data_IF_669233877672
#
_entry.id   IF_669233877672
#
_cell.length_a   1.000
_cell.length_b   1.000
_cell.length_c   1.000
_cell.angle_alpha   90.00
_cell.angle_beta   90.00
_cell.angle_gamma   90.00
#
_symmetry.space_group_name_H-M   'P 1'
#
loop_
_entity.id
_entity.type
_entity.pdbx_description
1 polymer ?
#
# COMPACT_ATOMS: atom_id res chain seq x y z
N UNK A 1 -53.89 8.35 0.01
CA UNK A 1 -53.21 8.85 0.63
C UNK A 1 -52.78 7.83 1.01
N UNK A 2 -51.62 6.83 1.03
CA UNK A 2 -51.30 5.66 1.28
C UNK A 2 -50.02 6.28 2.36
N UNK A 3 -50.28 5.46 3.73
CA UNK A 3 -49.51 5.66 5.24
C UNK A 3 -48.10 5.32 4.71
N UNK A 4 -47.18 6.56 5.06
CA UNK A 4 -45.67 6.21 5.31
C UNK A 4 -45.17 5.97 6.38
N UNK A 5 -46.23 5.67 7.40
CA UNK A 5 -45.40 5.17 8.47
C UNK A 5 -44.40 3.98 9.12
N UNK A 6 -44.85 3.07 8.61
CA UNK A 6 -43.83 1.85 8.43
C UNK A 6 -42.50 1.97 8.63
N UNK A 7 -42.01 2.75 7.30
CA UNK A 7 -40.23 2.70 7.27
C UNK A 7 -39.30 3.19 7.90
N UNK A 8 -39.96 4.16 8.97
CA UNK A 8 -39.14 5.13 9.98
C UNK A 8 -39.28 4.09 11.04
N UNK A 9 -40.40 3.48 11.57
CA UNK A 9 -40.20 2.33 12.85
C UNK A 9 -39.23 1.15 12.59
N UNK A 10 -38.97 0.67 11.07
CA UNK A 10 -37.94 -0.41 11.06
C UNK A 10 -36.84 -0.09 11.03
N UNK A 11 -36.72 1.31 10.62
CA UNK A 11 -35.40 1.99 10.42
C UNK A 11 -34.60 2.21 11.85
N UNK A 12 -35.26 2.93 12.45
CA UNK A 12 -35.29 3.21 14.36
C UNK A 12 -34.68 1.89 14.75
N UNK A 13 -35.79 0.80 14.69
CA UNK A 13 -35.42 -0.94 15.40
C UNK A 13 -34.00 -1.26 14.75
N UNK A 14 -33.53 -0.96 13.68
CA UNK A 14 -32.56 -1.90 13.36
C UNK A 14 -30.99 -0.75 13.96
N UNK A 15 -31.60 0.69 14.10
CA UNK A 15 -30.23 1.59 14.67
C UNK A 15 -30.18 1.05 16.09
N UNK A 16 -31.26 0.87 16.94
CA UNK A 16 -31.31 0.52 18.32
C UNK A 16 -30.89 -1.04 18.49
N UNK A 17 -31.52 -1.99 17.63
CA UNK A 17 -30.61 -3.32 17.75
C UNK A 17 -28.71 -3.16 17.33
N UNK A 18 -28.67 -2.39 16.41
CA UNK A 18 -27.17 -2.07 16.21
C UNK A 18 -26.37 -2.19 17.29
N UNK A 19 -27.31 -0.84 17.87
CA UNK A 19 -26.20 0.12 19.19
C UNK A 19 -26.19 -1.09 20.31
N UNK A 20 -27.57 -1.87 20.52
CA UNK A 20 -27.23 -2.82 21.60
C UNK A 20 -26.27 -3.99 21.43
N UNK A 21 -26.20 -4.46 20.04
CA UNK A 21 -25.23 -5.24 19.49
C UNK A 21 -23.55 -4.37 19.56
N UNK A 22 -23.81 -3.96 19.67
CA UNK A 22 -22.05 -3.05 19.71
C UNK A 22 -21.58 -2.97 21.15
N UNK A 23 -22.72 -2.23 21.75
CA UNK A 23 -22.30 -2.31 23.40
C UNK A 23 -22.11 -3.55 23.94
N UNK A 24 -22.72 -4.90 23.02
CA UNK A 24 -23.06 -6.09 23.94
C UNK A 24 -21.48 -6.76 23.63
N UNK A 25 -21.02 -6.42 22.44
CA UNK A 25 -19.56 -6.79 21.89
C UNK A 25 -18.44 -5.95 22.86
N UNK A 26 -18.56 -5.03 22.69
CA UNK A 26 -17.62 -4.30 23.85
C UNK A 26 -17.26 -4.34 25.17
N UNK A 27 -18.85 -5.05 26.22
CA UNK A 27 -18.93 -5.74 27.10
C UNK A 27 -17.97 -6.96 27.32
N UNK A 28 -18.49 -7.73 26.38
CA UNK A 28 -18.45 -9.07 26.13
C UNK A 28 -16.75 -9.35 25.86
N UNK A 29 -15.41 -8.59 25.27
CA UNK A 29 -14.59 -8.65 25.19
C UNK A 29 -13.42 -8.48 27.08
N UNK A 30 -13.20 -9.88 27.48
CA UNK A 30 -12.52 -9.71 28.77
C UNK A 30 -11.07 -10.13 27.63
N UNK A 31 -10.75 -9.00 27.96
CA UNK A 31 -8.71 -8.79 27.37
C UNK A 31 -9.33 -8.95 26.08
N UNK A 32 -9.16 -7.66 25.57
CA UNK A 32 -8.61 -7.00 24.56
C UNK A 32 -7.07 -7.31 24.68
N UNK A 33 -6.26 -8.44 24.20
CA UNK A 33 -4.82 -7.55 23.56
C UNK A 33 -5.22 -6.39 22.62
N UNK A 34 -4.78 -5.40 23.04
CA UNK A 34 -4.72 -4.00 21.36
C UNK A 34 -4.26 -4.79 20.63
N UNK A 35 -4.85 -5.08 19.38
CA UNK A 35 -3.68 -5.36 17.80
C UNK A 35 -2.72 -4.98 18.16
N UNK A 36 -1.26 -5.20 17.89
CA UNK A 36 0.18 -5.21 17.94
C UNK A 36 -0.11 -4.14 16.16
N UNK A 37 0.34 -2.98 16.90
CA UNK A 37 0.17 -1.67 16.06
C UNK A 37 1.18 -2.62 14.57
N UNK A 38 0.20 -2.43 13.25
CA UNK A 38 1.20 -2.75 12.52
C UNK A 38 1.55 -1.56 12.19
N UNK A 39 3.62 -2.01 12.29
CA UNK A 39 4.65 -1.26 11.88
C UNK A 39 4.20 -0.68 10.04
N UNK A 40 3.88 0.32 9.86
CA UNK A 40 4.43 0.79 8.38
C UNK A 40 5.43 1.03 7.96
N UNK A 41 5.24 1.22 6.68
CA UNK A 41 7.08 1.39 5.78
C UNK A 41 7.64 2.75 6.25
N UNK A 42 8.84 2.44 6.74
CA UNK A 42 9.21 3.98 7.21
C UNK A 42 9.17 4.91 6.34
N UNK A 43 8.77 5.96 6.06
CA UNK A 43 8.47 7.19 5.22
C UNK A 43 9.74 8.15 4.64
N UNK A 44 11.27 7.62 5.31
CA UNK A 44 12.34 7.83 5.12
C UNK A 44 13.35 7.25 4.66
N UNK A 45 14.43 7.36 4.32
CA UNK A 45 15.94 6.81 3.68
C UNK A 45 15.31 5.78 2.54
N UNK A 46 15.78 4.61 3.28
CA UNK A 46 16.18 3.19 2.17
C UNK A 46 14.65 2.44 1.89
N UNK A 47 13.94 2.38 2.56
CA UNK A 47 12.66 1.74 2.61
C UNK A 47 11.45 2.29 1.90
N UNK A 48 11.64 3.62 1.87
CA UNK A 48 10.50 4.69 1.04
C UNK A 48 10.93 4.10 -0.02
N UNK A 49 12.45 4.47 -0.66
CA UNK A 49 13.06 3.96 -1.81
C UNK A 49 12.47 2.35 -2.99
N UNK A 50 12.60 1.44 -1.78
CA UNK A 50 12.07 0.38 -2.26
C UNK A 50 10.81 0.37 -2.15
N UNK A 51 10.00 0.75 -1.48
CA UNK A 51 8.50 0.74 -1.63
C UNK A 51 7.96 1.51 -2.84
N UNK A 52 8.47 2.67 -3.37
CA UNK A 52 8.47 3.67 -4.28
C UNK A 52 8.92 2.34 -5.51
N UNK A 53 9.81 1.91 -6.03
CA UNK A 53 10.74 0.86 -6.82
C UNK A 53 9.89 0.07 -6.87
N UNK A 54 9.18 -0.89 -6.13
CA UNK A 54 8.24 -2.02 -6.07
C UNK A 54 6.92 -1.37 -6.32
N UNK A 55 6.01 -0.35 -6.15
CA UNK A 55 5.29 0.26 -6.45
C UNK A 55 5.16 1.02 -7.69
N UNK A 56 6.41 1.72 -8.50
CA UNK A 56 6.25 1.88 -10.12
C UNK A 56 6.50 0.41 -11.28
N UNK A 57 7.22 0.07 -10.38
CA UNK A 57 7.58 -2.01 -11.21
C UNK A 57 5.89 -2.39 -11.47
N UNK A 58 5.35 -2.96 -10.22
CA UNK A 58 3.91 -3.17 -10.45
C UNK A 58 2.75 -2.65 -11.43
N UNK A 59 3.10 -0.92 -11.34
CA UNK A 59 2.09 -0.44 -12.65
C UNK A 59 3.04 -0.37 -13.72
N UNK A 60 4.15 -0.27 -14.22
CA UNK A 60 4.68 -0.52 -15.34
C UNK A 60 4.45 -1.51 -15.94
N UNK A 61 4.51 -2.97 -15.07
CA UNK A 61 4.00 -4.21 -16.22
C UNK A 61 2.84 -4.14 -16.22
N UNK A 62 1.81 -3.21 -15.55
CA UNK A 62 0.38 -3.46 -16.25
C UNK A 62 -0.53 -4.28 -15.00
N UNK A 63 -0.07 -4.21 -13.15
CA UNK A 63 -1.37 -5.02 -12.15
C UNK A 63 -1.45 -3.54 -12.19
N UNK A 64 -2.99 -3.57 -11.76
CA UNK A 64 -4.16 -2.46 -11.60
C UNK A 64 -3.79 -2.79 -10.26
N UNK A 65 -4.93 -4.08 -9.78
CA UNK A 65 -5.27 -3.86 -7.79
C UNK A 65 -3.62 -3.91 -7.32
N UNK A 66 -2.63 -4.74 -7.49
CA UNK A 66 -1.68 -5.08 -6.88
C UNK A 66 -0.89 -4.06 -5.71
N UNK A 67 -0.86 -2.37 -7.26
CA UNK A 67 -0.52 -1.55 -6.30
C UNK A 67 -0.93 -0.45 -5.53
N UNK A 68 -2.70 -1.06 -5.45
CA UNK A 68 -3.62 -0.03 -4.49
C UNK A 68 -3.37 -1.11 -3.37
N UNK A 69 -3.17 -2.24 -3.13
CA UNK A 69 -3.01 -3.31 -1.91
C UNK A 69 -2.06 -3.14 -1.09
N UNK A 70 -1.12 -2.80 -2.09
CA UNK A 70 0.35 -2.27 -1.70
C UNK A 70 0.64 -1.34 -0.86
N UNK A 71 -0.54 0.06 -1.19
CA UNK A 71 -0.40 1.09 -0.68
C UNK A 71 -1.83 1.20 0.33
N UNK A 72 -2.42 -0.01 0.77
CA UNK A 72 -3.09 0.36 1.79
C UNK A 72 -2.39 -0.72 2.91
N UNK A 73 -1.93 -1.89 2.48
CA UNK A 73 -0.81 -3.04 3.63
C UNK A 73 0.65 -2.03 4.01
N UNK A 74 1.24 -1.28 3.20
CA UNK A 74 2.06 -0.33 3.69
C UNK A 74 1.88 0.96 4.93
N UNK A 75 0.55 1.10 5.14
CA UNK A 75 0.07 2.15 5.97
C UNK A 75 0.18 3.82 4.70
N UNK A 76 0.37 3.96 3.17
CA UNK A 76 0.84 4.85 2.82
C UNK A 76 0.03 5.05 1.56
N UNK A 77 -1.30 5.10 2.15
CA UNK A 77 -2.60 5.14 1.08
C UNK A 77 -2.55 6.42 0.06
N UNK A 78 -1.61 7.65 0.37
CA UNK A 78 -1.60 8.78 0.27
C UNK A 78 -0.32 9.09 -0.93
N UNK A 79 0.86 8.32 -0.78
CA UNK A 79 1.92 8.45 -1.53
C UNK A 79 1.69 7.90 -2.63
N UNK A 80 1.83 9.29 -3.89
CA UNK A 80 2.02 9.00 -5.15
C UNK A 80 3.32 8.90 -5.62
N UNK A 81 3.48 7.59 -6.72
CA UNK A 81 4.38 7.59 -6.96
C UNK A 81 4.81 8.54 -8.08
N UNK A 82 6.37 9.12 -8.24
CA UNK A 82 6.10 9.99 -9.44
C UNK A 82 7.86 9.21 -9.82
N UNK A 83 7.63 8.43 -11.11
CA UNK A 83 8.74 7.90 -11.81
C UNK A 83 9.84 9.23 -12.14
N UNK A 84 9.69 9.97 -13.01
CA UNK A 84 10.53 11.00 -13.36
C UNK A 84 11.68 11.24 -12.04
N UNK A 85 10.76 11.65 -10.37
CA UNK A 85 11.41 11.95 -9.28
C UNK A 85 12.62 10.88 -9.01
N UNK A 86 11.80 9.76 -9.12
CA UNK A 86 12.97 8.61 -8.79
C UNK A 86 13.94 8.27 -9.26
N UNK A 87 13.63 7.57 -10.85
CA UNK A 87 14.50 7.72 -11.80
C UNK A 87 15.67 8.67 -11.65
N UNK A 88 15.50 10.07 -11.52
CA UNK A 88 16.67 10.95 -11.17
C UNK A 88 17.20 10.70 -10.32
N UNK A 89 16.76 10.51 -8.77
CA UNK A 89 17.28 10.20 -7.77
C UNK A 89 18.27 9.21 -7.79
N UNK A 90 18.00 8.42 -8.91
CA UNK A 90 18.39 6.97 -8.59
C UNK A 90 19.41 6.54 -10.06
N UNK A 91 19.71 7.99 -10.63
CA UNK A 91 20.31 8.41 -12.11
C UNK A 91 19.87 7.18 -13.27
N UNK A 92 18.40 6.79 -13.46
CA UNK A 92 18.09 5.70 -14.14
C UNK A 92 17.23 6.53 -15.31
N UNK A 93 16.77 6.13 -16.48
CA UNK A 93 16.38 6.71 -17.14
C UNK A 93 14.60 6.49 -16.80
N UNK A 94 14.22 7.85 -17.20
CA UNK A 94 12.62 7.87 -16.88
C UNK A 94 11.79 7.68 -18.08
N UNK A 95 12.73 7.69 -19.28
CA UNK A 95 11.59 7.94 -20.65
C UNK A 95 11.69 6.59 -21.53
N UNK A 96 11.95 5.46 -20.47
CA UNK A 96 11.66 4.14 -21.52
C UNK A 96 9.99 3.84 -20.82
N UNK A 97 10.16 2.62 -21.90
CA UNK A 97 9.12 1.65 -20.62
C UNK A 97 9.55 0.66 -19.78
N UNK A 98 11.06 0.73 -19.61
CA UNK A 98 11.41 -0.80 -18.77
C UNK A 98 11.40 -0.01 -17.06
N UNK A 99 11.13 -1.00 -16.22
CA UNK A 99 10.24 -0.59 -14.95
C UNK A 99 11.96 -0.22 -14.20
N UNK A 100 11.93 0.67 -12.97
CA UNK A 100 13.05 1.42 -12.64
C UNK A 100 14.03 0.41 -11.80
N UNK A 101 13.20 -0.76 -11.08
CA UNK A 101 13.69 -1.78 -10.42
C UNK A 101 14.48 -2.70 -11.94
N UNK A 102 13.58 -3.23 -12.47
CA UNK A 102 14.48 -3.65 -13.98
C UNK A 102 15.78 -3.17 -14.31
N UNK A 103 15.91 -1.37 -14.56
CA UNK A 103 16.66 -1.16 -15.23
C UNK A 103 18.27 -0.84 -13.90
N UNK A 104 17.55 -0.72 -12.73
CA UNK A 104 18.76 -1.09 -11.58
C UNK A 104 19.48 -1.99 -11.19
N UNK A 105 18.13 -3.38 -11.25
CA UNK A 105 18.77 -4.55 -11.15
C UNK A 105 20.29 -5.29 -12.15
N UNK A 106 19.65 -4.22 -13.41
CA UNK A 106 20.46 -4.44 -14.75
C UNK A 106 21.74 -3.91 -15.01
N UNK A 107 21.59 -2.53 -13.85
CA UNK A 107 23.03 -2.25 -13.91
C UNK A 107 23.56 -2.33 -12.15
N UNK A 108 23.13 -3.60 -11.96
CA UNK A 108 24.01 -4.08 -10.95
C UNK A 108 24.41 -5.20 -11.35
N UNK A 109 24.18 -6.05 -12.15
CA UNK A 109 24.64 -6.87 -12.96
C UNK A 109 25.63 -6.75 -13.81
N UNK A 110 25.64 -5.88 -14.25
CA UNK A 110 26.89 -5.13 -15.08
C UNK A 110 28.18 -4.94 -14.13
N UNK A 111 27.72 -4.44 -13.09
CA UNK A 111 29.15 -3.76 -12.18
C UNK A 111 29.83 -5.28 -11.41
N UNK A 112 28.83 -6.26 -11.51
CA UNK A 112 29.42 -7.14 -10.45
C UNK A 112 30.26 -8.45 -11.91
N UNK A 113 29.65 -8.37 -13.12
CA UNK A 113 30.68 -8.66 -13.64
C UNK A 113 31.62 -8.08 -14.47
N UNK A 114 31.86 -6.68 -14.35
CA UNK A 114 32.81 -6.18 -14.76
C UNK A 114 33.92 -6.45 -13.35
N UNK A 115 33.54 -6.40 -12.43
CA UNK A 115 34.46 -6.76 -11.12
C UNK A 115 35.14 -8.18 -11.09
N UNK A 116 34.27 -9.22 -11.69
CA UNK A 116 34.51 -10.27 -11.64
C UNK A 116 35.95 -10.72 -12.80
N UNK A 117 35.65 -9.85 -13.82
CA UNK A 117 36.69 -9.87 -15.11
C UNK A 117 37.61 -9.18 -14.72
N UNK A 118 37.68 -8.35 -13.49
CA UNK A 118 38.73 -7.34 -13.16
C UNK A 118 39.76 -8.17 -12.41
N UNK A 119 39.37 -9.34 -11.42
CA UNK A 119 39.99 -10.16 -10.92
C UNK A 119 40.41 -10.90 -11.09
N UNK A 120 40.21 -11.71 -12.23
CA UNK A 120 40.87 -12.70 -13.51
C UNK A 120 42.33 -12.11 -14.15
#
# INVERSE_FOLDING_TARGET
>A
MIEFEEDNNVSQAILDQAKAQAEEQARSKQQIQMPNEIEGIDKEGLEQTEYLLIQEYLQSIGLVTAPEVLRYESLHPTIKEDRRTLAQRLKLRSYDKTPLLVQLIAQRLEQLERQDKANQ
#
